data_IF_857757308331
#
_entry.id   IF_857757308331
#
_cell.length_a   1.000
_cell.length_b   1.000
_cell.length_c   1.000
_cell.angle_alpha   90.00
_cell.angle_beta   90.00
_cell.angle_gamma   90.00
#
_symmetry.space_group_name_H-M   'P 1'
#
loop_
_entity.id
_entity.type
_entity.pdbx_description
1 polymer ?
#
# COMPACT_ATOMS: atom_id res chain seq x y z
N UNK A 1 1.72 21.25 2.18
CA UNK A 1 0.78 19.61 2.48
C UNK A 1 1.23 19.71 3.87
N UNK A 2 0.30 19.59 4.39
CA UNK A 2 0.55 18.91 5.88
C UNK A 2 1.43 17.70 6.33
N UNK A 3 1.69 17.00 7.92
CA UNK A 3 2.47 15.99 7.88
C UNK A 3 1.41 14.93 7.93
N UNK A 4 0.55 15.20 8.21
CA UNK A 4 -0.29 13.79 7.93
C UNK A 4 -0.85 13.53 6.10
N UNK A 5 -0.80 14.09 5.74
CA UNK A 5 -1.18 14.36 4.08
C UNK A 5 0.45 13.54 3.52
N UNK A 6 1.11 14.39 4.03
CA UNK A 6 2.91 13.35 3.78
C UNK A 6 2.95 11.84 4.05
N UNK A 7 2.36 11.71 5.48
CA UNK A 7 2.36 10.20 6.42
C UNK A 7 1.80 9.37 5.20
N UNK A 8 0.12 9.83 5.08
CA UNK A 8 -0.35 8.83 4.41
C UNK A 8 0.20 8.62 2.69
N UNK A 9 0.54 9.07 2.22
CA UNK A 9 1.17 9.14 0.91
C UNK A 9 2.38 8.64 1.02
N UNK A 10 3.41 8.54 1.81
CA UNK A 10 4.14 7.70 1.94
C UNK A 10 3.86 6.46 2.74
N UNK A 11 3.28 5.87 2.95
CA UNK A 11 2.42 5.33 3.79
C UNK A 11 1.96 4.17 2.50
N UNK A 12 0.97 4.95 1.74
CA UNK A 12 0.86 4.62 -0.07
C UNK A 12 1.89 4.04 -1.04
N UNK A 13 2.77 4.67 -1.02
CA UNK A 13 3.69 4.67 -2.02
C UNK A 13 4.91 2.93 -1.12
N UNK A 14 4.65 3.20 0.23
CA UNK A 14 5.74 1.64 0.70
C UNK A 14 4.63 0.41 0.22
N UNK A 15 2.69 0.96 0.22
CA UNK A 15 1.88 -0.33 -0.15
C UNK A 15 2.06 -0.75 -1.27
N UNK A 16 2.72 0.25 -2.68
CA UNK A 16 2.96 0.28 -4.14
C UNK A 16 4.04 -0.63 -4.36
N UNK A 17 5.37 -0.03 -3.26
CA UNK A 17 6.30 -0.88 -3.16
C UNK A 17 6.15 -2.15 -3.29
N UNK A 18 5.49 -2.64 -1.66
CA UNK A 18 5.66 -4.05 -1.56
C UNK A 18 4.55 -4.79 -2.09
N UNK A 19 3.77 -4.25 -2.83
CA UNK A 19 2.84 -5.25 -4.38
C UNK A 19 3.90 -5.63 -5.01
N UNK A 20 5.22 -4.07 -5.63
CA UNK A 20 5.92 -4.93 -6.48
C UNK A 20 6.80 -6.04 -6.36
N UNK A 21 7.01 -5.62 -4.91
CA UNK A 21 8.50 -6.43 -4.37
C UNK A 21 7.63 -7.96 -4.43
N UNK A 22 6.58 -7.99 -3.91
CA UNK A 22 5.94 -9.49 -3.95
C UNK A 22 5.68 -10.05 -4.91
N UNK A 23 5.43 -9.10 -6.03
CA UNK A 23 5.36 -10.04 -7.70
C UNK A 23 6.40 -10.49 -8.32
N UNK A 24 7.56 -9.98 -7.44
CA UNK A 24 9.17 -10.37 -7.57
C UNK A 24 9.80 -10.89 -7.17
N UNK A 25 9.18 -11.41 -5.53
CA UNK A 25 9.97 -12.51 -4.87
C UNK A 25 9.83 -13.83 -5.09
N UNK A 26 10.48 -14.69 -5.31
CA UNK A 26 10.48 -15.97 -5.51
C UNK A 26 10.58 -17.05 -4.30
N UNK A 27 11.10 -16.26 -2.93
CA UNK A 27 11.20 -17.18 -2.57
C UNK A 27 9.68 -16.96 -1.11
N UNK A 28 9.40 -18.34 -0.99
CA UNK A 28 7.54 -18.14 -0.58
C UNK A 28 7.73 -17.63 0.92
N UNK A 29 9.01 -17.30 1.64
CA UNK A 29 8.91 -17.05 3.14
C UNK A 29 8.74 -15.46 2.92
N UNK A 30 10.07 -14.86 2.18
CA UNK A 30 9.62 -13.62 1.92
C UNK A 30 8.67 -12.69 1.33
N UNK A 31 8.31 -13.84 0.30
CA UNK A 31 6.61 -13.65 -0.14
C UNK A 31 5.39 -13.48 0.70
N UNK A 32 5.70 -14.01 1.67
CA UNK A 32 4.20 -14.33 2.91
C UNK A 32 4.72 -12.97 3.82
N UNK A 33 6.03 -12.59 4.27
CA UNK A 33 6.27 -11.57 4.99
C UNK A 33 6.22 -10.00 4.46
N UNK A 34 6.33 -10.09 2.88
CA UNK A 34 5.78 -9.04 1.56
C UNK A 34 4.15 -8.65 2.28
N UNK A 35 3.85 -10.26 2.10
CA UNK A 35 2.18 -9.99 1.72
C UNK A 35 0.97 -9.58 3.01
N UNK A 36 2.03 -10.10 4.42
CA UNK A 36 1.30 -9.67 5.56
C UNK A 36 1.37 -8.01 5.47
N UNK A 37 2.07 -7.41 5.32
CA UNK A 37 2.86 -5.92 5.45
C UNK A 37 1.96 -5.35 4.35
N UNK A 38 1.41 -5.72 2.91
CA UNK A 38 0.64 -5.50 2.29
C UNK A 38 -0.76 -5.11 2.73
N UNK A 39 -1.28 -6.15 3.74
CA UNK A 39 -2.47 -6.31 4.57
C UNK A 39 -2.46 -5.70 5.08
N UNK A 40 -1.47 -5.44 6.61
CA UNK A 40 -1.54 -4.34 7.59
C UNK A 40 -1.61 -2.87 7.10
N UNK A 41 -1.16 -2.33 5.83
CA UNK A 41 -0.69 -0.99 5.47
C UNK A 41 -1.94 -0.73 4.99
N UNK A 42 -2.86 -2.16 3.91
CA UNK A 42 -3.76 -1.55 3.29
C UNK A 42 -4.92 -1.73 3.70
N UNK A 43 -4.99 -2.54 4.92
CA UNK A 43 -6.07 -1.98 6.27
C UNK A 43 -6.11 -0.53 6.83
N UNK A 44 -5.07 -0.30 7.04
CA UNK A 44 -4.60 0.91 7.35
C UNK A 44 -5.08 2.44 6.32
N UNK A 45 -4.61 2.13 5.51
CA UNK A 45 -5.40 3.18 4.01
C UNK A 45 -6.58 2.98 3.63
N UNK A 46 -7.44 1.74 3.89
CA UNK A 46 -8.68 1.69 3.64
C UNK A 46 -9.00 2.29 5.17
N UNK A 47 -8.86 1.95 5.83
CA UNK A 47 -10.21 2.44 7.35
C UNK A 47 -9.79 3.99 7.25
N UNK A 48 -8.79 5.08 6.77
CA UNK A 48 -8.87 6.28 7.02
C UNK A 48 -9.47 6.82 5.07
N UNK A 49 -9.91 6.08 4.55
CA UNK A 49 -10.88 6.04 3.09
C UNK A 49 -9.94 6.97 2.09
N UNK A 50 -8.77 6.43 2.46
CA UNK A 50 -7.73 6.86 1.68
C UNK A 50 -7.69 6.54 0.04
N UNK A 51 -7.18 4.92 -0.11
CA UNK A 51 -7.75 4.43 -1.10
C UNK A 51 -8.56 3.94 -1.93
N UNK A 52 -9.69 4.60 -1.27
CA UNK A 52 -10.72 4.89 -1.95
C UNK A 52 -10.86 5.88 -2.41
N UNK A 53 -10.50 7.04 -2.11
CA UNK A 53 -10.33 8.39 -3.06
C UNK A 53 -9.80 8.19 -3.81
N UNK A 54 -8.52 7.75 -3.71
CA UNK A 54 -7.61 7.31 -5.27
C UNK A 54 -7.67 6.58 -5.79
N UNK A 55 -8.87 5.69 -5.87
CA UNK A 55 -8.94 4.81 -7.06
C UNK A 55 -10.72 5.50 -7.94
N UNK A 56 -11.12 6.50 -7.06
CA UNK A 56 -11.81 7.78 -7.92
C UNK A 56 -11.12 8.52 -9.10
N UNK A 57 -9.57 8.38 -9.34
CA UNK A 57 -8.73 9.46 -10.11
C UNK A 57 -8.30 8.28 -11.48
N UNK A 58 -8.45 6.56 -11.08
CA UNK A 58 -8.06 5.76 -12.28
C UNK A 58 -9.39 5.11 -12.82
N UNK A 59 -10.26 6.23 -13.42
CA UNK A 59 -11.51 5.70 -13.76
C UNK A 59 -11.94 6.32 -15.57
N UNK A 60 -11.71 6.02 -16.79
CA UNK A 60 -11.22 6.31 -17.86
C UNK A 60 -10.88 7.83 -18.85
#
# INVERSE_FOLDING_TARGET
MDEITEFHCNLNKMFLDIEQAYENEKDPLARCELAKGYLEIGKYLVNIDFLISNKSLEKP
#
